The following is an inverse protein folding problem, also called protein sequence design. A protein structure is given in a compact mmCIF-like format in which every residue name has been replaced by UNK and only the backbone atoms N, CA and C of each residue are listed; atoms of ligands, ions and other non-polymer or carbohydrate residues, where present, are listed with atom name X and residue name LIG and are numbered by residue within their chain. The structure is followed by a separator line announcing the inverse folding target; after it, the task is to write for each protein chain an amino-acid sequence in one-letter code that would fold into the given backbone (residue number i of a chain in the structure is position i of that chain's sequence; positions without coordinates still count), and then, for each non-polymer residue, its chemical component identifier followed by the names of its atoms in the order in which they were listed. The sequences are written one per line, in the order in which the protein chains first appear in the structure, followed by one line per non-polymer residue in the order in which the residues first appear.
data_IF_999684529971
#
_entry.id   IF_999684529971
#
_cell.length_a   1.000
_cell.length_b   1.000
_cell.length_c   1.000
_cell.angle_alpha   90.00
_cell.angle_beta   90.00
_cell.angle_gamma   90.00
#
_symmetry.space_group_name_H-M   'P 1'
#
loop_
_entity.id
_entity.type
_entity.pdbx_description
1 polymer ?
#
# COMPACT_ATOMS: atom_id res chain seq x y z
N UNK A 1 -39.61 -2.06 12.70
CA UNK A 1 -39.08 -3.35 12.03
C UNK A 1 -39.12 -2.64 10.85
N UNK A 2 -37.84 -2.86 9.64
CA UNK A 2 -37.47 -2.47 8.88
C UNK A 2 -36.08 -2.08 8.57
N UNK A 3 -34.86 -2.92 9.01
CA UNK A 3 -33.70 -2.64 9.29
C UNK A 3 -33.66 -2.63 7.82
N UNK A 4 -32.58 -1.76 6.96
CA UNK A 4 -31.87 -1.36 5.74
C UNK A 4 -30.71 -1.26 6.31
N UNK A 5 -30.13 -2.26 5.87
CA UNK A 5 -28.45 -2.77 6.59
C UNK A 5 -27.95 -1.87 5.50
N UNK A 6 -26.80 -1.02 5.92
CA UNK A 6 -25.97 -0.14 5.77
C UNK A 6 -25.44 -0.23 4.06
N UNK A 7 -25.62 0.32 3.23
CA UNK A 7 -24.25 0.74 1.91
C UNK A 7 -23.57 0.93 2.97
N UNK A 8 -22.65 -0.50 2.21
CA UNK A 8 -20.72 -0.39 2.59
C UNK A 8 -20.46 0.56 1.59
N UNK A 9 -20.57 1.61 1.47
CA UNK A 9 -19.74 2.41 0.55
C UNK A 9 -18.67 1.88 0.32
N UNK A 10 -17.88 0.40 -0.04
CA UNK A 10 -16.60 -0.03 0.00
C UNK A 10 -16.17 1.37 -0.89
N UNK A 11 -15.05 1.64 -0.73
CA UNK A 11 -14.34 2.24 -1.08
C UNK A 11 -13.73 1.30 -2.49
N UNK A 12 -13.69 1.94 -3.54
CA UNK A 12 -13.35 1.34 -5.12
C UNK A 12 -11.96 1.36 -5.30
N UNK A 13 -11.45 1.47 -4.41
CA UNK A 13 -9.69 1.30 -4.44
C UNK A 13 -9.11 -0.35 -3.83
N UNK A 14 -8.45 -0.53 -5.20
CA UNK A 14 -7.53 -1.88 -4.57
C UNK A 14 -5.73 -1.60 -4.02
N UNK A 15 -5.85 -2.08 -3.11
CA UNK A 15 -4.83 -2.24 -2.17
C UNK A 15 -3.75 -3.62 -2.10
N UNK A 16 -2.68 -3.18 -2.51
CA UNK A 16 -1.50 -4.21 -2.66
C UNK A 16 -0.72 -4.60 -1.49
N UNK A 17 -1.10 -5.01 -0.56
CA UNK A 17 -0.13 -4.92 0.75
C UNK A 17 1.17 -6.27 0.47
N UNK A 18 2.44 -5.69 0.79
CA UNK A 18 3.64 -6.84 0.20
C UNK A 18 4.32 -6.30 1.79
N UNK A 19 4.73 -6.87 2.37
CA UNK A 19 5.32 -6.95 4.20
C UNK A 19 5.54 -8.64 4.39
N UNK A 20 7.10 -8.72 4.82
CA UNK A 20 7.10 -10.13 5.48
C UNK A 20 6.84 -10.45 6.53
N UNK A 21 6.64 -9.85 7.28
CA UNK A 21 6.05 -9.71 8.80
C UNK A 21 4.79 -10.06 8.70
N UNK A 22 4.10 -11.30 8.90
CA UNK A 22 3.21 -11.89 9.05
C UNK A 22 2.08 -10.68 10.36
N UNK A 23 2.50 -10.78 11.03
CA UNK A 23 1.72 -10.00 12.01
C UNK A 23 1.71 -8.71 11.45
N UNK A 24 2.46 -7.59 11.13
CA UNK A 24 2.13 -6.16 10.28
C UNK A 24 1.57 -6.16 9.19
N UNK A 25 1.72 -7.39 8.13
CA UNK A 25 0.68 -7.94 7.44
C UNK A 25 -0.92 -7.94 7.59
N UNK A 26 -0.99 -8.96 8.55
CA UNK A 26 -2.23 -8.42 9.05
C UNK A 26 -3.18 -7.52 9.47
N UNK A 27 -2.10 -6.82 10.42
CA UNK A 27 -2.84 -5.38 10.96
C UNK A 27 -3.00 -4.66 10.01
N UNK A 28 -2.39 -3.84 9.03
CA UNK A 28 -2.26 -2.98 7.83
C UNK A 28 -3.88 -3.59 7.18
N UNK A 29 -3.86 -4.95 6.57
CA UNK A 29 -5.15 -5.62 5.94
C UNK A 29 -6.22 -4.88 6.78
N UNK A 30 -6.25 -5.35 8.04
CA UNK A 30 -7.37 -5.39 8.92
C UNK A 30 -8.04 -4.18 8.71
N UNK A 31 -7.13 -3.59 9.23
CA UNK A 31 -6.83 -1.54 9.04
C UNK A 31 -7.43 -1.02 7.95
N UNK A 32 -7.09 -1.25 6.28
CA UNK A 32 -7.79 -0.78 5.53
C UNK A 32 -8.82 -1.36 5.01
N UNK A 33 -9.09 -2.87 5.39
CA UNK A 33 -10.78 -3.53 4.86
C UNK A 33 -11.61 -3.05 6.06
N UNK A 34 -11.19 -2.50 6.86
CA UNK A 34 -12.09 -1.24 8.11
C UNK A 34 -12.23 -0.26 7.54
N UNK A 35 -11.51 0.21 7.05
CA UNK A 35 -11.65 1.71 5.96
C UNK A 35 -12.58 1.51 4.44
N UNK A 36 -13.09 -0.12 4.12
CA UNK A 36 -13.84 -0.41 3.04
C UNK A 36 -12.57 -0.60 1.90
N UNK A 37 -11.40 -0.66 1.63
CA UNK A 37 -10.56 -1.04 0.62
C UNK A 37 -10.61 -2.66 0.56
N UNK A 38 -10.56 -2.69 -1.10
CA UNK A 38 -10.00 -4.53 -1.46
C UNK A 38 -8.35 -4.49 -1.33
N UNK A 39 -8.20 -5.45 0.02
CA UNK A 39 -6.81 -5.81 -0.06
C UNK A 39 -6.22 -7.04 -0.39
N UNK A 40 -5.13 -6.92 -0.98
CA UNK A 40 -4.69 -8.35 -1.53
C UNK A 40 -2.93 -8.03 -0.77
N UNK A 41 -2.28 -9.59 0.16
CA UNK A 41 -1.65 -9.39 1.18
C UNK A 41 -0.66 -10.03 0.78
N UNK A 42 0.52 -10.09 0.58
CA UNK A 42 1.82 -10.84 -0.24
C UNK A 42 2.98 -10.60 1.24
N UNK A 43 3.66 -12.04 0.98
CA UNK A 43 4.70 -11.40 2.11
C UNK A 43 6.03 -11.28 0.85
N UNK A 44 6.05 -11.36 -0.40
CA UNK A 44 7.27 -11.16 -0.86
C UNK A 44 6.43 -10.35 -2.04
N UNK A 45 7.30 -9.53 -2.98
CA UNK A 45 6.94 -9.06 -4.44
C UNK A 45 6.38 -10.13 -5.11
N UNK A 46 4.51 -10.28 -5.46
CA UNK A 46 4.63 -11.72 -6.76
C UNK A 46 5.22 -11.35 -7.55
N UNK A 47 5.59 -12.68 -8.36
CA UNK A 47 5.84 -12.57 -9.99
C UNK A 47 5.47 -12.45 -11.04
N UNK A 48 4.11 -12.52 -10.91
CA UNK A 48 3.21 -12.46 -12.03
C UNK A 48 2.47 -11.46 -11.64
N UNK A 49 2.74 -10.56 -12.06
CA UNK A 49 1.61 -9.31 -11.86
C UNK A 49 0.88 -9.46 -13.40
N UNK A 50 -0.93 -9.38 -13.28
CA UNK A 50 -1.57 -9.10 -14.45
C UNK A 50 -1.34 -7.38 -14.45
N UNK A 51 -2.03 -6.36 -15.73
CA UNK A 51 -1.80 -5.38 -16.07
C UNK A 51 -2.23 -4.72 -14.79
N UNK A 52 -1.07 -3.41 -14.84
CA UNK A 52 -1.69 -2.18 -13.78
C UNK A 52 -3.27 -2.49 -13.65
N UNK A 53 -3.76 -2.83 -12.50
CA UNK A 53 -4.96 -2.40 -12.33
C UNK A 53 -5.01 -0.42 -12.34
N UNK A 54 -5.63 0.11 -12.67
CA UNK A 54 -5.67 1.74 -12.82
C UNK A 54 -6.49 2.05 -11.30
N UNK A 55 -5.71 2.87 -10.91
CA UNK A 55 -5.98 3.17 -9.78
C UNK A 55 -5.38 2.31 -8.23
N UNK A 56 -4.70 0.82 -8.57
CA UNK A 56 -4.29 0.22 -7.59
C UNK A 56 -3.20 0.98 -6.63
N UNK A 57 -3.36 1.01 -5.44
CA UNK A 57 -2.14 1.67 -4.64
C UNK A 57 -1.12 0.42 -3.76
N UNK A 58 0.12 -0.05 -3.94
CA UNK A 58 0.75 -0.81 -3.03
C UNK A 58 1.46 -0.14 -1.75
N UNK A 59 1.41 -0.43 -0.83
CA UNK A 59 1.85 -0.49 0.15
C UNK A 59 2.74 -1.56 0.59
N UNK A 60 4.15 -0.99 0.78
CA UNK A 60 4.83 -1.71 0.72
C UNK A 60 5.88 -1.41 2.12
N UNK A 61 6.68 -3.18 2.84
CA UNK A 61 7.35 -2.83 3.90
C UNK A 61 8.55 -2.63 3.21
N UNK A 62 9.84 -1.83 3.88
CA UNK A 62 11.23 -1.60 3.19
C UNK A 62 11.93 -3.08 3.71
N UNK A 63 11.74 -3.49 4.10
CA UNK A 63 12.23 -5.37 4.68
C UNK A 63 11.99 -5.94 3.46
N UNK A 64 10.30 -5.69 2.70
CA UNK A 64 10.50 -6.53 1.48
C UNK A 64 11.68 -5.99 0.20
N UNK A 65 11.58 -4.90 0.37
CA UNK A 65 12.83 -4.43 -0.73
C UNK A 65 14.45 -5.12 -0.69
N UNK A 66 14.72 -5.50 0.84
CA UNK A 66 15.97 -5.86 0.83
C UNK A 66 16.42 -6.85 0.07
N UNK A 67 15.92 -7.73 -0.49
CA UNK A 67 15.80 -9.13 -1.58
C UNK A 67 16.23 -8.18 -3.07
N UNK A 68 16.56 -7.15 -3.44
CA UNK A 68 17.38 -6.87 -4.77
C UNK A 68 17.29 -6.26 -5.67
N UNK A 69 18.08 -6.59 -6.31
CA UNK A 69 17.84 -5.39 -7.62
C UNK A 69 16.61 -5.62 -8.71
N UNK A 70 15.84 -4.59 -9.87
CA UNK A 70 14.79 -5.36 -10.31
C UNK A 70 13.19 -5.38 -9.44
N UNK A 71 12.78 -4.83 -8.31
CA UNK A 71 11.81 -5.18 -7.73
C UNK A 71 10.90 -3.71 -7.96
N UNK A 72 11.60 -2.61 -8.13
CA UNK A 72 11.09 -1.37 -8.77
C UNK A 72 10.54 -1.44 -10.17
N UNK A 73 11.07 -1.69 -10.86
CA UNK A 73 10.13 -2.51 -12.56
C UNK A 73 9.24 -3.40 -12.07
N UNK A 74 8.91 -4.25 -11.13
CA UNK A 74 7.90 -5.33 -11.20
C UNK A 74 6.83 -4.59 -10.30
N UNK A 75 7.26 -3.43 -9.10
CA UNK A 75 5.95 -3.06 -8.14
C UNK A 75 5.56 -1.96 -9.35
N UNK A 76 6.03 -1.30 -10.13
CA UNK A 76 5.59 -0.22 -11.03
C UNK A 76 4.55 -1.05 -12.36
N UNK A 77 4.67 -2.04 -12.53
CA UNK A 77 3.75 -3.20 -12.87
C UNK A 77 2.39 -3.86 -12.37
N UNK A 78 2.51 -3.89 -10.37
CA UNK A 78 1.49 -4.21 -9.98
C UNK A 78 0.57 -2.74 -9.47
N UNK A 79 1.01 -1.58 -8.89
CA UNK A 79 0.62 -0.68 -9.11
C UNK A 79 0.75 0.86 -9.44
N UNK A 80 0.03 1.87 -9.66
CA UNK A 80 0.06 3.80 -10.00
C UNK A 80 0.54 4.38 -8.90
N UNK A 81 0.16 3.34 -7.66
CA UNK A 81 0.76 4.74 -6.81
C UNK A 81 1.47 3.64 -5.83
N UNK A 82 2.45 4.13 -4.96
CA UNK A 82 3.64 3.55 -3.54
C UNK A 82 2.91 4.15 -2.56
N UNK A 83 3.23 3.22 -1.05
CA UNK A 83 3.33 4.31 -0.27
C UNK A 83 4.54 2.76 0.86
N UNK A 84 5.43 3.22 1.07
CA UNK A 84 6.53 2.83 2.47
C UNK A 84 6.18 2.70 3.69
N UNK A 85 6.35 1.75 4.06
CA UNK A 85 6.48 1.49 5.89
C UNK A 85 7.45 1.70 5.86
N UNK A 86 8.34 2.98 6.05
CA UNK A 86 9.85 2.56 6.59
C UNK A 86 10.62 2.79 8.47
N UNK A 87 11.43 1.82 8.54
CA UNK A 87 11.67 1.96 9.97
C UNK A 87 12.93 2.77 10.54
N UNK A 88 13.34 3.46 9.21
CA UNK A 88 14.72 4.11 9.27
C UNK A 88 15.59 3.41 8.48
N UNK A 89 15.67 2.66 7.52
CA UNK A 89 16.84 1.81 6.98
C UNK A 89 16.88 2.62 5.44
N UNK A 90 17.50 2.96 4.78
CA UNK A 90 18.11 4.00 3.79
C UNK A 90 17.60 2.94 2.67
N UNK A 91 16.44 2.88 2.65
CA UNK A 91 16.26 2.30 1.19
C UNK A 91 16.22 3.28 -0.10
N UNK A 92 17.13 2.96 -1.42
CA UNK A 92 17.22 3.26 -2.54
C UNK A 92 15.72 4.29 -2.84
N UNK A 93 15.76 5.33 -2.45
CA UNK A 93 14.87 6.21 -3.52
C UNK A 93 14.31 5.85 -4.93
N UNK A 94 13.32 5.22 -4.95
CA UNK A 94 12.96 5.14 -6.64
C UNK A 94 12.77 6.46 -7.13
N UNK A 95 12.76 6.68 -8.56
CA UNK A 95 12.68 7.65 -9.30
C UNK A 95 11.15 7.72 -9.73
N UNK A 96 10.42 7.49 -8.56
CA UNK A 96 8.88 7.77 -8.69
C UNK A 96 8.25 8.25 -7.72
N UNK A 97 6.98 8.94 -7.47
CA UNK A 97 6.05 9.54 -6.36
C UNK A 97 5.93 8.40 -5.69
N UNK A 98 5.92 8.23 -4.21
CA UNK A 98 6.27 6.92 -3.31
C UNK A 98 5.74 8.39 -1.91
N UNK A 99 4.88 8.06 -1.08
CA UNK A 99 4.55 8.28 0.23
C UNK A 99 5.37 7.67 1.45
N UNK A 100 6.07 8.03 1.78
CA UNK A 100 6.26 7.51 3.62
C UNK A 100 5.72 7.14 4.94
N UNK A 101 5.37 6.09 5.15
CA UNK A 101 4.98 6.09 6.52
C UNK A 101 6.15 5.49 7.62
N UNK A 102 6.44 6.44 8.78
CA UNK A 102 6.76 5.63 9.49
C UNK A 102 6.72 4.87 10.65
N UNK A 103 7.13 3.74 10.78
CA UNK A 103 6.82 2.61 12.04
C UNK A 103 7.45 3.43 13.06
N UNK A 104 6.30 3.00 14.02
CA UNK A 104 5.59 2.59 14.55
C UNK A 104 4.22 2.90 14.43
N UNK A 105 4.06 3.86 13.51
CA UNK A 105 2.57 4.57 13.72
C UNK A 105 1.90 4.00 12.36
N UNK A 106 1.16 2.99 12.75
CA UNK A 106 0.54 2.59 11.22
C UNK A 106 -0.57 2.64 11.65
N UNK A 107 -1.33 3.52 12.23
CA UNK A 107 -2.83 3.56 11.98
C UNK A 107 -3.48 4.45 11.10
N UNK A 108 -3.71 5.76 11.59
CA UNK A 108 -4.44 6.66 10.47
C UNK A 108 -3.68 7.41 9.35
N UNK A 109 -2.16 7.44 9.91
CA UNK A 109 -1.13 7.69 9.00
C UNK A 109 -1.09 7.34 8.17
N UNK A 110 -1.38 6.09 7.78
CA UNK A 110 -1.05 4.83 6.81
C UNK A 110 -2.60 5.19 6.15
N UNK A 111 -3.47 5.30 6.68
CA UNK A 111 -5.11 5.27 6.04
C UNK A 111 -5.13 6.80 4.98
N UNK A 112 -4.11 7.92 5.66
CA UNK A 112 -4.07 9.16 4.94
C UNK A 112 -3.10 8.92 3.96
N UNK A 113 -1.94 8.47 4.10
CA UNK A 113 -0.92 8.05 3.01
C UNK A 113 -1.10 7.36 1.42
N UNK A 114 -2.00 6.35 2.28
CA UNK A 114 -2.77 5.59 0.63
C UNK A 114 -4.38 6.42 0.34
N UNK A 115 -4.75 7.39 0.53
CA UNK A 115 -5.71 8.21 1.09
C UNK A 115 -4.89 8.91 -0.54
N UNK A 116 -4.08 9.76 -0.28
CA UNK A 116 -3.10 10.41 -0.72
C UNK A 116 -2.33 10.27 -2.19
N UNK A 117 -2.25 9.20 -1.99
CA UNK A 117 -1.31 8.63 -3.14
C UNK A 117 -2.48 7.40 -4.20
N UNK A 118 -3.85 7.51 -3.75
CA UNK A 118 -4.90 6.96 -4.73
C UNK A 118 -4.96 8.68 -5.29
N UNK A 119 -5.60 9.40 -4.75
CA UNK A 119 -5.64 10.82 -5.10
C UNK A 119 -4.49 11.61 -5.94
N UNK A 120 -3.98 10.77 -5.94
CA UNK A 120 -2.60 11.18 -7.06
C UNK A 120 -1.82 12.53 -6.25
N UNK A 121 -2.51 13.09 -5.50
CA UNK A 121 -1.34 13.89 -4.27
C UNK A 121 -0.46 13.60 -3.79
N UNK A 122 0.91 13.10 -4.57
CA UNK A 122 2.07 13.20 -4.67
C UNK A 122 2.33 14.34 -3.38
N UNK A 123 3.26 14.17 -2.53
CA UNK A 123 3.74 15.35 -1.40
C UNK A 123 4.89 16.26 -2.87
N UNK A 124 4.45 17.32 -3.34
CA UNK A 124 4.69 17.72 -4.08
C UNK A 124 5.33 18.88 -3.47
N UNK A 125 6.36 18.69 -2.80
CA UNK A 125 7.34 19.53 -2.21
C UNK A 125 8.92 19.19 -2.51
N UNK A 126 9.20 19.65 -3.73
CA UNK A 126 10.44 20.47 -3.83
C UNK A 126 11.83 20.09 -3.63
#
# INVERSE_FOLDING_TARGET
MGDSEGESLTKDGDVLVIAPDGQLRRSIAFLLEAEGYRISSHATVPMQAGYPAAGRCAVIDEDALTDGEGLWPRLQRLASSFVMLSSGLLVPRPHFLMHSVEKPLLGQSLVEAVEAAIRGIGDGSR
#
